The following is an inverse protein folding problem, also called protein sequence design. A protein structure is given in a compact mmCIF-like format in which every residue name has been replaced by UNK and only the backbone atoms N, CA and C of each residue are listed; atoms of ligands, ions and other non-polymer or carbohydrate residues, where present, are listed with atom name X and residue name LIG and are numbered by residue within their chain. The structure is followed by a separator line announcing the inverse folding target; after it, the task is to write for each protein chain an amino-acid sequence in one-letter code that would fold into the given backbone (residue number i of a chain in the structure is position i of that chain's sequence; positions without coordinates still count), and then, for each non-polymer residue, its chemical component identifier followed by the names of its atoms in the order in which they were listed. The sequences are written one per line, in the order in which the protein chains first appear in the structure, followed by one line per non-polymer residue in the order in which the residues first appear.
data_IF_563920723571
#
_entry.id   IF_563920723571
#
_cell.length_a   1.000
_cell.length_b   1.000
_cell.length_c   1.000
_cell.angle_alpha   90.00
_cell.angle_beta   90.00
_cell.angle_gamma   90.00
#
_symmetry.space_group_name_H-M   'P 1'
#
loop_
_entity.id
_entity.type
_entity.pdbx_description
1 polymer ?
#
# COMPACT_ATOMS: atom_id res chain seq x y z
N UNK A 1 5.69 7.74 0.27
CA UNK A 1 4.33 8.75 0.51
C UNK A 1 3.11 8.47 -0.42
N UNK A 2 2.77 8.55 -1.41
CA UNK A 2 1.32 8.54 -2.35
C UNK A 2 1.10 7.00 -2.05
N UNK A 3 1.66 5.82 -1.87
CA UNK A 3 1.38 4.57 -1.77
C UNK A 3 1.18 4.47 -0.22
N UNK A 4 1.83 4.94 0.74
CA UNK A 4 1.32 4.88 2.14
C UNK A 4 -0.03 5.43 2.62
N UNK A 5 -0.46 6.39 1.95
CA UNK A 5 -1.67 7.43 2.04
C UNK A 5 -2.87 5.79 1.56
N UNK A 6 -2.43 5.61 0.46
CA UNK A 6 -4.02 4.89 -0.51
C UNK A 6 -3.87 3.39 0.07
N UNK A 7 -2.56 2.63 0.76
CA UNK A 7 -2.50 1.83 1.04
C UNK A 7 -3.73 2.09 2.86
N UNK A 8 -2.89 2.81 3.36
CA UNK A 8 -3.13 2.99 4.55
C UNK A 8 -5.32 3.05 4.62
N UNK A 9 -5.42 4.18 3.75
CA UNK A 9 -6.86 4.59 3.40
C UNK A 9 -7.38 3.06 2.93
N UNK A 10 -7.34 2.57 1.67
CA UNK A 10 -8.05 1.39 1.02
C UNK A 10 -7.87 0.04 1.46
N UNK A 11 -7.06 -0.24 2.44
CA UNK A 11 -6.49 -1.68 2.57
C UNK A 11 -7.61 -2.04 3.88
N UNK A 12 -7.95 -0.71 4.18
CA UNK A 12 -9.12 -0.85 5.48
C UNK A 12 -10.65 -1.33 4.84
N UNK A 13 -10.78 -1.12 3.59
CA UNK A 13 -11.59 -1.79 2.68
C UNK A 13 -12.19 -3.50 3.55
N UNK A 14 -10.62 -3.87 3.39
CA UNK A 14 -10.58 -5.45 2.80
C UNK A 14 -10.95 -5.76 4.58
N UNK A 15 -10.22 -5.18 5.41
CA UNK A 15 -9.51 -5.86 6.74
C UNK A 15 -9.77 -4.85 7.75
N UNK A 16 -10.12 -5.15 9.41
CA UNK A 16 -10.24 -4.18 10.34
C UNK A 16 -8.62 -4.68 11.51
N UNK A 17 -8.02 -5.77 11.27
CA UNK A 17 -6.84 -6.02 11.39
C UNK A 17 -5.87 -5.14 11.01
N UNK A 18 -6.00 -4.65 10.27
CA UNK A 18 -4.64 -3.00 9.94
C UNK A 18 -3.94 -2.47 11.03
N UNK A 19 -3.14 -2.62 11.80
CA UNK A 19 -2.61 -1.88 13.35
C UNK A 19 -1.83 -0.35 12.24
N UNK A 20 -0.77 -0.94 11.45
CA UNK A 20 -0.08 -0.19 11.06
C UNK A 20 0.51 -0.23 9.11
N UNK A 21 0.57 0.93 8.83
CA UNK A 21 0.84 0.31 7.23
C UNK A 21 2.32 1.60 6.93
N UNK A 22 3.91 1.36 7.36
CA UNK A 22 4.66 2.45 7.36
C UNK A 22 5.81 1.77 6.47
N UNK A 23 6.28 3.24 5.65
CA UNK A 23 7.20 3.00 4.90
C UNK A 23 7.97 2.86 5.59
N UNK A 24 9.37 1.74 4.61
CA UNK A 24 10.76 2.07 5.43
C UNK A 24 11.44 3.17 5.13
N UNK A 25 12.89 2.95 5.80
CA UNK A 25 13.53 4.66 5.83
C UNK A 25 14.44 4.30 4.45
N UNK A 26 15.24 3.46 4.10
CA UNK A 26 15.74 2.85 3.10
C UNK A 26 15.12 2.93 1.48
N UNK A 27 13.76 3.01 1.69
CA UNK A 27 13.05 3.39 0.51
C UNK A 27 12.71 1.92 -0.78
N UNK A 28 12.69 1.11 -0.06
CA UNK A 28 12.25 -0.49 -0.85
C UNK A 28 11.42 -1.23 -0.45
N UNK A 29 10.32 -0.48 0.55
CA UNK A 29 8.90 -1.64 0.95
C UNK A 29 8.20 -0.86 2.39
N UNK A 30 7.72 -1.64 2.59
CA UNK A 30 6.82 -1.25 3.43
C UNK A 30 7.08 -2.12 4.91
N UNK A 31 6.48 -1.35 6.17
CA UNK A 31 5.65 -2.52 6.85
C UNK A 31 4.37 -2.89 6.97
N UNK A 32 4.14 -3.78 6.92
CA UNK A 32 2.08 -3.99 7.59
C UNK A 32 2.31 -5.11 9.38
N UNK A 33 1.71 -4.10 9.79
CA UNK A 33 1.61 -4.69 11.56
C UNK A 33 -0.06 -5.27 11.25
N UNK A 34 -0.54 -6.43 11.83
CA UNK A 34 -1.78 -7.09 11.37
C UNK A 34 -2.05 -7.70 12.68
N UNK A 35 -3.24 -7.46 13.77
CA UNK A 35 -3.45 -8.15 14.36
C UNK A 35 -4.31 -9.68 14.30
N UNK A 36 -3.42 -10.96 14.77
CA UNK A 36 -4.34 -11.95 13.98
C UNK A 36 -4.33 -12.63 12.48
N UNK A 37 -3.80 -11.78 11.65
CA UNK A 37 -3.75 -12.19 10.29
C UNK A 37 -3.07 -13.02 9.73
N UNK A 38 -3.02 -14.42 9.25
CA UNK A 38 -1.98 -15.45 8.90
C UNK A 38 -1.76 -14.70 7.45
N UNK A 39 -0.57 -15.32 6.87
CA UNK A 39 -0.06 -14.37 5.44
C UNK A 39 -0.44 -14.69 4.67
N UNK A 40 -1.38 -16.22 4.32
CA UNK A 40 -2.21 -16.41 3.21
C UNK A 40 -3.43 -15.65 2.96
N UNK A 41 -4.15 -15.05 4.11
CA UNK A 41 -4.85 -14.33 4.38
C UNK A 41 -4.84 -12.52 3.41
N UNK A 42 -3.77 -12.38 4.20
CA UNK A 42 -2.88 -11.22 3.88
C UNK A 42 -2.44 -11.07 2.51
N UNK A 43 -1.92 -11.43 1.72
CA UNK A 43 -1.60 -12.00 0.69
C UNK A 43 -2.66 -11.70 -0.59
N UNK A 44 -4.05 -11.81 0.43
CA UNK A 44 -5.02 -11.49 -0.61
C UNK A 44 -5.83 -10.01 -0.59
N UNK A 45 -5.61 -9.77 0.45
CA UNK A 45 -5.62 -8.33 1.55
C UNK A 45 -4.94 -7.45 0.56
N UNK A 46 -3.46 -7.65 0.83
CA UNK A 46 -2.76 -7.34 -0.24
C UNK A 46 -3.06 -6.93 -1.79
N UNK A 47 -3.07 -8.15 -2.56
CA UNK A 47 -3.63 -7.95 -3.70
C UNK A 47 -4.62 -7.51 -3.79
N UNK A 48 -6.00 -7.66 -3.23
CA UNK A 48 -7.10 -6.45 -3.62
C UNK A 48 -6.71 -5.04 -3.12
N UNK A 49 -6.21 -5.10 -2.29
CA UNK A 49 -5.84 -3.54 -2.04
C UNK A 49 -4.85 -2.58 -2.97
N UNK A 50 -4.08 -3.56 -3.68
CA UNK A 50 -2.85 -3.16 -4.72
C UNK A 50 -4.34 -2.64 -6.13
N UNK A 51 -4.72 -3.10 -6.05
CA UNK A 51 -6.25 -3.29 -7.20
C UNK A 51 -6.71 -1.77 -7.25
N UNK A 52 -7.39 -1.64 -5.84
CA UNK A 52 -7.96 -0.65 -5.53
C UNK A 52 -7.17 0.74 -5.62
N UNK A 53 -5.97 0.72 -5.26
CA UNK A 53 -5.07 1.77 -6.04
C UNK A 53 -4.69 1.78 -7.24
N UNK A 54 -4.73 0.94 -7.76
CA UNK A 54 -4.72 1.32 -9.66
C UNK A 54 -5.94 1.82 -9.88
N UNK A 55 -7.38 1.64 -9.89
CA UNK A 55 -8.11 2.22 -10.00
C UNK A 55 -8.73 3.84 -9.33
N UNK A 56 -7.95 4.36 -8.26
CA UNK A 56 -8.02 5.42 -6.96
C UNK A 56 -7.67 6.35 -8.64
N UNK A 57 -8.51 7.56 -8.14
CA UNK A 57 -8.69 9.00 -9.03
C UNK A 57 -8.01 9.73 -8.56
N UNK A 58 -7.54 9.67 -6.91
CA UNK A 58 -6.90 10.82 -6.08
C UNK A 58 -5.65 9.73 -5.20
N UNK A 59 -5.32 10.47 -4.76
CA UNK A 59 -4.46 10.10 -3.65
C UNK A 59 -5.12 10.79 -2.05
N UNK A 60 -5.68 10.19 -0.80
CA UNK A 60 -6.53 10.38 -0.01
C UNK A 60 -5.37 10.93 1.20
N UNK A 61 -6.22 12.61 1.32
CA UNK A 61 -5.31 13.36 2.19
C UNK A 61 -4.25 14.12 2.10
N UNK A 62 -4.00 14.13 0.44
CA UNK A 62 -3.07 15.25 0.02
C UNK A 62 -3.17 16.26 -0.14
N UNK A 63 -3.53 16.83 1.22
CA UNK A 63 -3.37 18.67 1.28
C UNK A 63 -2.86 18.77 3.03
N UNK A 64 -2.66 19.85 2.57
CA UNK A 64 -1.53 20.65 4.11
C UNK A 64 -2.36 20.92 5.07
N UNK A 65 -3.49 20.50 5.13
CA UNK A 65 -4.66 20.58 6.33
C UNK A 65 -4.13 19.19 7.28
N UNK A 66 -3.94 17.59 6.47
CA UNK A 66 -4.10 16.53 6.40
C UNK A 66 -2.85 15.64 6.35
N UNK A 67 -2.01 16.61 5.73
CA UNK A 67 -0.56 15.60 5.43
C UNK A 67 0.27 16.56 5.77
N UNK A 68 1.51 16.27 6.59
CA UNK A 68 2.67 16.97 6.62
C UNK A 68 3.48 17.37 5.43
N UNK A 69 3.17 16.89 4.64
CA UNK A 69 3.57 17.24 3.16
C UNK A 69 3.07 17.34 2.41
N UNK A 70 2.13 17.82 2.32
CA UNK A 70 0.90 17.36 1.20
C UNK A 70 0.94 17.84 -0.55
N UNK A 71 2.32 18.41 -0.58
CA UNK A 71 3.14 18.52 -2.15
C UNK A 71 3.97 17.40 -2.38
N UNK A 72 4.09 16.85 -1.89
CA UNK A 72 4.98 15.50 -2.29
C UNK A 72 4.21 14.19 -2.55
N UNK A 73 3.61 14.44 -2.91
CA UNK A 73 2.84 13.25 -4.02
C UNK A 73 2.24 13.20 -5.52
N UNK A 74 2.31 12.15 -5.74
CA UNK A 74 2.13 11.68 -7.19
C UNK A 74 1.13 10.65 -7.38
N UNK A 75 0.12 10.53 -7.92
CA UNK A 75 -0.82 9.43 -8.12
C UNK A 75 -0.47 8.42 -9.10
N UNK A 76 -0.03 8.97 -10.35
CA UNK A 76 0.84 8.33 -11.74
C UNK A 76 2.15 7.63 -11.71
N UNK A 77 2.67 8.15 -10.91
CA UNK A 77 3.75 7.26 -10.10
C UNK A 77 3.72 6.52 -9.19
N UNK A 78 2.64 6.33 -7.71
CA UNK A 78 2.01 5.42 -6.86
C UNK A 78 1.58 3.67 -7.68
N UNK A 79 0.78 4.53 -8.88
CA UNK A 79 -0.29 3.45 -9.67
C UNK A 79 1.27 2.53 -10.58
N UNK A 80 2.06 3.39 -11.19
CA UNK A 80 3.09 2.74 -11.93
C UNK A 80 4.13 1.86 -11.00
N UNK A 81 4.31 1.85 -9.78
CA UNK A 81 4.93 1.22 -9.30
C UNK A 81 4.49 0.10 -8.31
N UNK A 82 2.82 0.04 -8.15
CA UNK A 82 2.24 -0.85 -7.61
C UNK A 82 2.18 -1.81 -8.85
N UNK A 83 1.78 -1.34 -9.98
CA UNK A 83 1.68 -2.07 -11.35
C UNK A 83 2.65 -3.09 -11.51
N UNK A 84 4.14 -2.46 -11.25
CA UNK A 84 5.30 -3.25 -11.27
C UNK A 84 4.95 -4.76 -9.86
N UNK A 85 4.63 -3.96 -9.27
CA UNK A 85 4.52 -4.92 -7.67
C UNK A 85 3.77 -6.36 -8.15
N UNK A 86 2.61 -5.99 -8.70
CA UNK A 86 1.62 -6.56 -9.09
C UNK A 86 1.67 -7.32 -9.88
N UNK A 87 2.94 -6.96 -11.02
CA UNK A 87 2.97 -7.73 -12.07
C UNK A 87 4.02 -9.15 -11.63
N UNK A 88 4.58 -9.24 -10.08
CA UNK A 88 5.19 -9.89 -9.64
C UNK A 88 4.64 -10.68 -8.68
N UNK A 89 3.38 -10.71 -8.81
CA UNK A 89 1.96 -11.17 -8.03
C UNK A 89 2.79 -12.90 -7.45
N UNK A 90 3.20 -13.53 -8.32
CA UNK A 90 3.37 -15.28 -8.27
C UNK A 90 4.65 -15.40 -7.75
N UNK A 91 5.20 -14.64 -7.57
CA UNK A 91 7.01 -14.14 -6.90
C UNK A 91 7.05 -14.10 -4.93
N UNK A 92 6.06 -13.32 -4.86
CA UNK A 92 5.47 -12.56 -3.33
C UNK A 92 6.01 -13.21 -2.82
N UNK A 93 5.90 -14.86 -2.06
CA UNK A 93 5.98 -15.50 -1.58
C UNK A 93 7.59 -16.29 -1.49
N UNK A 94 8.27 -15.70 -2.80
CA UNK A 94 10.14 -16.36 -2.65
C UNK A 94 10.76 -15.14 -2.30
N UNK A 95 11.09 -15.12 -1.12
CA UNK A 95 12.05 -14.11 -0.03
C UNK A 95 13.25 -14.06 -0.79
N UNK A 96 13.86 -15.61 -1.15
CA UNK A 96 15.14 -15.89 -0.97
C UNK A 96 15.09 -16.33 -2.81
N UNK A 97 16.10 -15.79 -3.44
CA UNK A 97 16.62 -16.16 -5.16
C UNK A 97 17.70 -16.81 -4.80
#
# INVERSE_FOLDING_TARGET
HSIEHMTAHHMRNHTDALIDFSPMGCQTGFYALTLGLEPADFMQILEATMNDLLEADEVPAANEVQCGWGANHSLDEAQAAVRVFLEQRDEWEQVMA
#
